data_IF_386549409319
#
_entry.id   IF_386549409319
#
_cell.length_a   1.000
_cell.length_b   1.000
_cell.length_c   1.000
_cell.angle_alpha   90.00
_cell.angle_beta   90.00
_cell.angle_gamma   90.00
#
_symmetry.space_group_name_H-M   'P 1'
#
loop_
_entity.id
_entity.type
_entity.pdbx_description
1 polymer ?
#
# COMPACT_ATOMS: atom_id res chain seq x y z
N UNK A 1 -9.74 7.27 10.28
CA UNK A 1 -10.38 7.43 9.44
C UNK A 1 -9.77 6.49 8.22
N UNK A 2 -10.66 5.79 7.69
CA UNK A 2 -10.43 4.40 7.11
C UNK A 2 -10.40 4.46 5.78
N UNK A 3 -9.19 4.20 5.01
CA UNK A 3 -8.76 4.42 3.55
C UNK A 3 -8.56 2.90 2.90
N UNK A 4 -9.61 2.64 2.09
CA UNK A 4 -9.44 1.53 1.13
C UNK A 4 -8.76 1.18 -0.47
N UNK A 5 -7.24 1.30 -0.05
CA UNK A 5 -6.03 1.06 -1.06
C UNK A 5 -6.85 -0.21 -1.91
N UNK A 6 -6.59 0.28 -3.43
CA UNK A 6 -7.00 -0.34 -4.42
C UNK A 6 -5.45 -0.73 -5.35
N UNK A 7 -5.36 -1.72 -6.13
CA UNK A 7 -4.40 -1.93 -7.11
C UNK A 7 -4.70 -2.81 -8.35
N UNK A 8 -4.11 -2.52 -9.62
CA UNK A 8 -4.69 -3.70 -10.53
C UNK A 8 -3.82 -5.10 -10.21
N UNK A 9 -4.67 -6.35 -11.13
CA UNK A 9 -4.12 -7.64 -10.95
C UNK A 9 -3.22 -7.63 -11.94
N UNK A 10 -2.19 -8.68 -10.98
CA UNK A 10 -0.85 -8.53 -11.92
C UNK A 10 -1.18 -9.78 -12.78
N UNK A 11 -0.40 -10.10 -14.26
CA UNK A 11 -0.97 -11.71 -14.42
C UNK A 11 0.13 -12.64 -13.77
N UNK A 12 0.03 -13.66 -13.10
CA UNK A 12 0.61 -14.68 -12.37
C UNK A 12 0.92 -14.02 -11.06
N UNK A 13 0.25 -13.07 -10.67
CA UNK A 13 0.52 -12.90 -9.76
C UNK A 13 -0.58 -13.71 -8.32
N UNK A 14 0.30 -14.12 -7.30
CA UNK A 14 -0.48 -14.86 -6.18
C UNK A 14 -0.38 -14.43 -4.94
N UNK A 15 0.00 -12.98 -5.05
CA UNK A 15 0.30 -12.43 -3.98
C UNK A 15 0.92 -10.61 -4.40
N UNK A 16 0.77 -9.99 -2.95
CA UNK A 16 0.97 -8.42 -3.37
C UNK A 16 1.72 -7.80 -1.81
N UNK A 17 2.98 -7.49 -1.83
CA UNK A 17 2.99 -6.63 -0.66
C UNK A 17 2.83 -5.09 -0.95
N UNK A 18 2.36 -5.21 -0.09
CA UNK A 18 1.97 -3.58 0.33
C UNK A 18 2.99 -2.80 1.08
N UNK A 19 3.83 -1.51 1.50
CA UNK A 19 4.20 -0.88 2.20
C UNK A 19 3.78 0.29 2.49
N UNK A 20 3.21 0.75 3.53
CA UNK A 20 3.40 2.35 3.59
C UNK A 20 3.62 2.52 4.31
N UNK A 21 4.46 4.06 3.97
CA UNK A 21 5.32 5.10 5.16
C UNK A 21 4.92 5.79 5.53
N UNK A 22 5.10 6.44 6.89
CA UNK A 22 4.35 7.83 7.35
C UNK A 22 4.66 8.78 7.12
N UNK A 23 4.49 9.93 7.86
CA UNK A 23 5.05 11.43 7.15
C UNK A 23 6.28 11.65 7.17
N UNK A 24 7.14 10.60 8.33
CA UNK A 24 8.42 10.85 8.23
C UNK A 24 9.16 10.17 7.21
N UNK A 25 9.01 9.03 6.59
CA UNK A 25 9.09 8.44 5.95
C UNK A 25 9.59 6.90 6.56
N UNK A 26 9.03 6.36 7.74
CA UNK A 26 9.32 5.57 8.27
C UNK A 26 7.46 4.71 7.64
N UNK A 27 8.59 3.06 7.73
CA UNK A 27 7.11 1.85 7.28
C UNK A 27 6.58 1.97 8.87
N UNK A 28 5.11 2.42 8.46
CA UNK A 28 3.78 2.04 9.25
C UNK A 28 3.34 0.57 9.27
N UNK A 29 2.96 0.06 7.82
CA UNK A 29 2.71 -0.93 7.14
C UNK A 29 3.70 -1.53 6.36
N UNK A 30 3.71 -3.26 6.77
CA UNK A 30 4.72 -3.88 5.50
C UNK A 30 3.51 -5.08 5.65
N UNK A 31 2.82 -5.65 4.67
CA UNK A 31 1.91 -6.62 4.70
C UNK A 31 2.13 -7.49 2.94
N UNK A 32 1.28 -9.05 3.31
CA UNK A 32 1.11 -9.05 1.81
C UNK A 32 -0.35 -10.01 2.24
N UNK A 33 -0.64 -9.75 1.01
CA UNK A 33 -2.43 -9.56 0.69
C UNK A 33 -2.37 -10.66 -0.86
N UNK A 34 -3.29 -11.31 -0.88
CA UNK A 34 -3.84 -12.43 -1.74
C UNK A 34 -4.81 -11.55 -2.70
N UNK A 35 -5.65 -10.45 -1.99
CA UNK A 35 -6.54 -9.65 -2.71
C UNK A 35 -5.88 -7.85 -3.26
N UNK A 36 -6.24 -7.48 -4.14
CA UNK A 36 -6.09 -6.16 -5.00
C UNK A 36 -6.45 -4.87 -3.62
N UNK A 37 -6.92 -5.32 -2.94
CA UNK A 37 -6.91 -4.01 -1.97
C UNK A 37 -6.59 -4.29 -0.81
N UNK A 38 -6.61 -3.55 0.57
CA UNK A 38 -6.53 -3.35 1.64
C UNK A 38 -7.19 -2.04 2.25
N UNK A 39 -7.46 -2.38 3.31
CA UNK A 39 -8.10 -1.45 4.20
C UNK A 39 -7.29 -1.05 5.42
N UNK A 40 -6.65 0.46 5.40
CA UNK A 40 -6.03 0.87 6.66
C UNK A 40 -6.91 1.85 7.39
N UNK A 41 -6.88 1.58 8.65
CA UNK A 41 -6.91 3.18 9.54
C UNK A 41 -6.15 4.03 9.48
N UNK A 42 -6.31 5.25 9.16
CA UNK A 42 -5.42 6.20 9.31
C UNK A 42 -5.99 7.30 10.06
N UNK A 43 -4.55 8.22 10.38
CA UNK A 43 -5.33 9.78 11.27
C UNK A 43 -5.87 10.72 10.57
N UNK A 44 -6.48 11.67 11.31
CA UNK A 44 -6.82 12.44 10.52
C UNK A 44 -6.51 14.05 9.63
N UNK A 45 -4.94 14.36 10.45
CA UNK A 45 -4.54 14.73 9.56
C UNK A 45 -2.76 14.48 9.69
N UNK A 46 -2.31 13.44 8.27
CA UNK A 46 -1.55 13.30 7.57
C UNK A 46 -0.93 13.53 6.32
N UNK A 47 0.37 12.89 5.94
CA UNK A 47 0.62 12.89 4.76
C UNK A 47 1.39 11.27 4.67
N UNK A 48 0.92 10.15 4.11
CA UNK A 48 1.27 9.44 3.62
C UNK A 48 1.97 9.02 2.46
N UNK A 49 3.27 7.79 2.22
CA UNK A 49 3.12 7.54 0.81
C UNK A 49 3.10 5.76 0.91
N UNK A 50 2.83 5.44 -0.64
CA UNK A 50 2.96 3.77 -0.62
C UNK A 50 3.26 3.20 -1.50
N UNK A 51 3.21 1.90 -1.70
CA UNK A 51 3.96 1.26 -2.90
C UNK A 51 3.32 -0.10 -2.82
N UNK A 52 3.03 -0.93 -3.89
CA UNK A 52 3.09 -1.92 -4.13
C UNK A 52 3.45 -2.88 -5.21
N UNK A 53 4.28 -4.13 -4.82
CA UNK A 53 4.67 -4.83 -6.15
C UNK A 53 4.05 -6.21 -5.97
N UNK A 54 3.59 -6.87 -7.13
CA UNK A 54 3.47 -8.60 -7.38
C UNK A 54 4.61 -9.31 -7.26
N UNK A 55 3.91 -10.20 -6.53
CA UNK A 55 4.76 -11.33 -6.29
C UNK A 55 3.99 -13.08 -6.32
N UNK A 56 5.18 -14.01 -6.88
CA UNK A 56 4.09 -15.35 -7.30
C UNK A 56 4.45 -16.46 -5.95
N UNK A 57 3.91 -17.44 -5.88
CA UNK A 57 4.25 -19.08 -5.01
C UNK A 57 5.24 -19.12 -5.53
N UNK A 58 6.12 -18.80 -6.50
CA UNK A 58 7.33 -19.28 -6.02
C UNK A 58 8.78 -18.48 -5.53
N UNK A 59 8.26 -17.25 -5.27
CA UNK A 59 8.49 -16.14 -3.96
C UNK A 59 9.30 -15.22 -5.17
N UNK A 60 9.30 -15.06 -6.70
CA UNK A 60 9.58 -14.08 -7.16
C UNK A 60 8.27 -13.08 -6.77
N UNK A 61 9.35 -11.87 -7.16
CA UNK A 61 9.26 -10.18 -6.72
C UNK A 61 9.07 -9.59 -7.86
N UNK A 62 7.97 -9.18 -8.56
CA UNK A 62 8.21 -7.70 -9.86
C UNK A 62 8.93 -6.82 -9.23
N UNK A 63 9.03 -5.85 -9.96
CA UNK A 63 8.94 -4.10 -10.08
C UNK A 63 8.38 -4.00 -8.62
N UNK A 64 8.80 -2.48 -7.91
CA UNK A 64 7.33 -1.93 -7.23
C UNK A 64 6.94 -1.09 -8.25
N UNK A 65 5.41 -0.83 -8.13
CA UNK A 65 4.65 0.68 -8.58
C UNK A 65 6.00 1.75 -8.34
N UNK A 66 5.24 2.91 -8.92
CA UNK A 66 5.54 4.32 -8.53
C UNK A 66 5.08 4.07 -7.08
N UNK A 67 5.64 5.18 -6.29
CA UNK A 67 5.30 6.05 -4.66
C UNK A 67 4.10 6.55 -4.93
N UNK A 68 2.95 6.53 -4.45
CA UNK A 68 1.83 7.34 -4.02
C UNK A 68 1.77 8.03 -3.00
N UNK A 69 1.10 9.13 -3.17
CA UNK A 69 0.83 9.83 -1.35
C UNK A 69 -0.50 10.19 -1.75
N UNK A 70 -1.06 10.54 -0.29
CA UNK A 70 -2.22 10.76 0.25
C UNK A 70 -1.62 11.67 1.22
N UNK A 71 -2.40 13.37 1.39
CA UNK A 71 -2.36 14.29 2.08
C UNK A 71 -3.88 14.20 2.63
N UNK A 72 -4.21 13.33 4.28
CA UNK A 72 -5.19 13.90 4.86
C UNK A 72 -5.53 15.14 5.59
N UNK A 73 -6.58 16.34 5.10
CA UNK A 73 -6.76 16.71 6.13
C UNK A 73 -7.88 16.72 7.13
N UNK A 74 -8.32 17.45 7.71
CA UNK A 74 -9.18 17.38 9.13
C UNK A 74 -10.04 19.05 8.12
N UNK A 75 -11.88 18.77 7.94
CA UNK A 75 -11.95 20.03 7.53
C UNK A 75 -12.47 20.58 8.75
N UNK A 76 -11.40 21.75 9.25
CA UNK A 76 -12.11 22.58 10.19
C UNK A 76 -13.46 23.76 9.92
#
# INVERSE_FOLDING_TARGET
MSVTFWWNSVSNATKYQFILYNQQGQVALDTIKTSTSLIVALGTEETITWKVRAGDNSGNWGAWSDTWSLTIKSLT
#
